data_IF_144748287021
#
_entry.id   IF_144748287021
#
_cell.length_a   1.000
_cell.length_b   1.000
_cell.length_c   1.000
_cell.angle_alpha   90.00
_cell.angle_beta   90.00
_cell.angle_gamma   90.00
#
_symmetry.space_group_name_H-M   'P 1'
#
loop_
_entity.id
_entity.type
_entity.pdbx_description
1 polymer ?
#
# COMPACT_ATOMS: atom_id res chain seq x y z
N UNK A 1 9.79 8.98 -20.87
CA UNK A 1 8.71 8.11 -21.76
C UNK A 1 7.75 8.49 -21.44
N UNK A 2 6.81 8.90 -22.71
CA UNK A 2 5.36 9.49 -22.36
C UNK A 2 4.58 8.69 -21.36
N UNK A 3 3.68 9.62 -20.45
CA UNK A 3 2.69 8.96 -19.79
C UNK A 3 1.79 7.66 -20.29
N UNK A 4 1.55 8.28 -21.41
CA UNK A 4 0.99 6.87 -22.79
C UNK A 4 1.56 5.91 -22.46
N UNK A 5 2.62 5.93 -23.01
CA UNK A 5 3.89 4.64 -22.79
C UNK A 5 3.82 3.44 -21.49
N UNK A 6 3.54 4.13 -21.00
CA UNK A 6 3.84 3.68 -19.10
C UNK A 6 2.60 2.79 -18.94
N UNK A 7 1.31 3.74 -18.88
CA UNK A 7 0.07 2.71 -18.94
C UNK A 7 -0.13 1.22 -19.37
N UNK A 8 0.00 1.39 -21.00
CA UNK A 8 0.36 0.31 -21.73
C UNK A 8 1.19 -0.95 -21.53
N UNK A 9 2.08 -0.96 -20.89
CA UNK A 9 2.61 -1.87 -20.70
C UNK A 9 1.85 -2.67 -19.44
N UNK A 10 1.56 -1.55 -18.20
CA UNK A 10 1.21 -2.13 -17.54
C UNK A 10 -0.29 -2.92 -17.54
N UNK A 11 -0.80 -1.93 -18.08
CA UNK A 11 -2.42 -2.70 -18.45
C UNK A 11 -1.91 -3.93 -18.79
N UNK A 12 -1.59 -4.01 -20.27
CA UNK A 12 -1.45 -4.79 -21.60
C UNK A 12 -0.73 -5.97 -20.71
N UNK A 13 0.39 -5.91 -20.21
CA UNK A 13 1.32 -6.89 -20.21
C UNK A 13 1.27 -7.20 -18.36
N UNK A 14 1.95 -6.24 -18.25
CA UNK A 14 2.04 -6.52 -16.69
C UNK A 14 0.99 -7.61 -15.25
N UNK A 15 -0.11 -7.13 -15.92
CA UNK A 15 -1.10 -7.67 -14.66
C UNK A 15 -1.47 -9.09 -15.67
N UNK A 16 -0.87 -9.59 -16.49
CA UNK A 16 -1.11 -10.62 -16.83
C UNK A 16 0.04 -11.25 -16.45
N UNK A 17 1.05 -10.67 -16.08
CA UNK A 17 2.06 -11.59 -15.13
C UNK A 17 2.44 -11.50 -13.65
N UNK A 18 1.91 -10.47 -13.12
CA UNK A 18 1.96 -10.16 -11.93
C UNK A 18 1.19 -10.97 -10.65
N UNK A 19 2.24 -11.54 -9.51
CA UNK A 19 1.10 -12.05 -8.91
C UNK A 19 0.79 -11.18 -7.75
N UNK A 20 1.48 -10.54 -7.35
CA UNK A 20 1.16 -9.07 -6.41
C UNK A 20 1.31 -7.44 -7.17
N UNK A 21 0.58 -7.03 -7.25
CA UNK A 21 0.33 -5.72 -7.44
C UNK A 21 0.02 -4.31 -6.35
N UNK A 22 1.69 -3.63 -6.38
CA UNK A 22 0.84 -2.64 -5.73
C UNK A 22 0.44 -1.10 -5.68
N UNK A 23 -0.94 -0.90 -6.68
CA UNK A 23 -0.82 0.43 -6.67
C UNK A 23 -1.30 1.15 -5.76
N UNK A 24 -1.43 2.82 -6.11
CA UNK A 24 -2.05 4.07 -5.17
C UNK A 24 -3.12 3.98 -5.93
N UNK A 25 -3.71 5.27 -5.23
CA UNK A 25 -5.22 5.13 -5.93
C UNK A 25 -5.51 5.71 -7.35
N UNK A 26 -4.31 6.95 -7.90
CA UNK A 26 -4.01 7.17 -9.14
C UNK A 26 -4.04 5.46 -9.74
N UNK A 27 -2.97 4.93 -9.58
CA UNK A 27 -2.63 4.10 -10.05
C UNK A 27 -3.37 3.19 -10.48
N UNK A 28 -4.15 2.42 -9.38
CA UNK A 28 -5.35 1.87 -10.14
C UNK A 28 -6.29 2.10 -10.68
N UNK A 29 -6.86 3.63 -10.63
CA UNK A 29 -7.62 4.19 -11.69
C UNK A 29 -7.39 3.94 -12.94
N UNK A 30 -5.74 4.05 -13.35
CA UNK A 30 -5.65 4.21 -14.70
C UNK A 30 -5.32 2.66 -14.58
N UNK A 31 -5.14 1.93 -13.97
CA UNK A 31 -5.34 0.48 -14.54
C UNK A 31 -6.37 -0.09 -14.86
N UNK A 32 -7.69 0.00 -14.06
CA UNK A 32 -8.79 -0.41 -14.35
C UNK A 32 -9.43 0.68 -15.11
N UNK A 33 -9.11 1.65 -15.97
CA UNK A 33 -9.80 2.40 -16.44
C UNK A 33 -10.80 3.32 -16.01
N UNK A 34 -10.77 3.46 -14.86
CA UNK A 34 -11.81 4.17 -13.54
C UNK A 34 -11.54 5.47 -13.28
N UNK A 35 -12.59 6.16 -13.02
CA UNK A 35 -12.50 7.25 -12.07
C UNK A 35 -12.92 6.78 -10.39
N UNK A 36 -11.72 6.85 -9.71
CA UNK A 36 -12.46 6.26 -8.19
C UNK A 36 -12.33 7.60 -7.22
N UNK A 37 -13.59 7.13 -6.82
CA UNK A 37 -14.39 8.49 -5.91
C UNK A 37 -14.89 8.14 -4.19
N UNK A 38 -14.75 6.54 -4.08
CA UNK A 38 -15.35 6.18 -3.00
C UNK A 38 -14.46 5.22 -2.08
N UNK A 39 -14.50 4.55 -1.49
CA UNK A 39 -14.08 3.26 -1.02
C UNK A 39 -13.99 2.50 -1.17
N UNK A 40 -15.65 2.27 -1.63
CA UNK A 40 -16.13 0.80 -2.24
C UNK A 40 -15.74 0.65 -3.70
N UNK A 41 -15.88 1.52 -4.20
CA UNK A 41 -15.05 1.55 -6.18
C UNK A 41 -13.61 1.35 -5.43
N UNK A 42 -12.95 1.84 -4.80
CA UNK A 42 -11.60 1.51 -4.60
C UNK A 42 -11.33 -0.17 -4.58
N UNK A 43 -12.37 -0.88 -3.86
CA UNK A 43 -12.31 -2.05 -3.47
C UNK A 43 -12.72 -2.73 -4.61
N UNK A 44 -13.98 -2.40 -5.25
CA UNK A 44 -14.48 -3.12 -6.59
C UNK A 44 -13.11 -3.16 -7.78
N UNK A 45 -12.41 -1.85 -7.40
CA UNK A 45 -11.59 -1.71 -8.81
C UNK A 45 -10.42 -2.72 -8.40
N UNK A 46 -9.85 -2.90 -7.52
CA UNK A 46 -8.77 -3.84 -6.61
C UNK A 46 -9.44 -5.53 -7.10
N UNK A 47 -10.50 -5.64 -6.57
CA UNK A 47 -11.25 -6.94 -7.33
C UNK A 47 -11.28 -7.41 -8.57
N UNK A 48 -10.89 -6.17 -9.79
CA UNK A 48 -10.97 -5.92 -11.01
C UNK A 48 -9.95 -6.64 -11.38
N UNK A 49 -8.78 -6.15 -10.76
CA UNK A 49 -7.07 -6.54 -11.43
C UNK A 49 -7.00 -8.08 -11.02
N UNK A 50 -7.61 -8.14 -9.55
CA UNK A 50 -7.75 -9.98 -8.97
C UNK A 50 -8.28 -10.53 -10.41
N UNK A 51 -9.72 -10.34 -10.30
CA UNK A 51 -10.39 -11.40 -11.86
C UNK A 51 -9.72 -11.06 -12.89
N UNK A 52 -8.88 -10.43 -13.34
CA UNK A 52 -7.82 -10.62 -14.44
C UNK A 52 -6.46 -11.11 -14.37
N UNK A 53 -6.12 -11.80 -13.20
CA UNK A 53 -5.31 -12.90 -13.01
C UNK A 53 -3.86 -12.32 -11.69
N UNK A 54 -4.51 -11.17 -11.25
CA UNK A 54 -3.65 -11.07 -9.94
C UNK A 54 -3.70 -11.18 -9.12
N UNK A 55 -2.89 -12.04 -8.38
CA UNK A 55 -3.05 -13.14 -7.05
C UNK A 55 -3.78 -12.09 -5.81
N UNK A 56 -2.42 -11.02 -5.64
CA UNK A 56 -2.48 -10.04 -4.62
C UNK A 56 -2.30 -8.59 -4.67
N UNK A 57 -3.77 -7.38 -4.05
CA UNK A 57 -3.74 -5.92 -5.09
C UNK A 57 -3.26 -5.43 -3.64
N UNK A 58 -2.45 -4.87 -3.33
CA UNK A 58 -2.06 -3.50 -2.21
C UNK A 58 -2.10 -2.32 -3.13
N UNK A 59 -3.24 -1.58 -2.60
CA UNK A 59 -4.01 -0.37 -2.43
C UNK A 59 -2.97 0.17 -1.27
N UNK A 60 -1.85 0.60 -1.98
CA UNK A 60 -0.50 1.15 -0.95
C UNK A 60 -1.26 2.58 -0.39
N UNK A 61 -2.08 2.81 -0.88
CA UNK A 61 -2.51 4.95 0.20
C UNK A 61 -4.06 4.36 -0.93
N UNK A 62 -4.87 4.54 0.01
CA UNK A 62 -6.46 5.04 -0.56
C UNK A 62 -7.03 7.15 -0.51
N UNK A 63 -5.88 7.50 0.06
CA UNK A 63 -6.16 9.00 -0.60
C UNK A 63 -7.58 9.93 -0.42
N UNK A 64 -8.33 9.74 -1.23
CA UNK A 64 -9.20 10.99 -1.20
C UNK A 64 -10.56 9.90 -0.97
N UNK A 65 -9.95 8.58 -0.85
CA UNK A 65 -11.00 7.72 -0.82
C UNK A 65 -11.21 6.82 0.39
N UNK A 66 -10.18 7.09 1.25
CA UNK A 66 -10.13 6.91 2.47
C UNK A 66 -11.63 7.78 2.88
N UNK A 67 -11.90 6.19 4.34
CA UNK A 67 -12.95 6.26 5.26
C UNK A 67 -12.75 6.91 6.14
N UNK A 68 -11.77 7.23 6.54
CA UNK A 68 -11.27 8.49 7.66
C UNK A 68 -10.16 9.47 7.04
N UNK A 69 -10.45 10.83 7.00
CA UNK A 69 -9.36 11.58 6.25
C UNK A 69 -8.36 11.91 6.87
N UNK A 70 -8.20 11.79 8.11
CA UNK A 70 -6.81 11.75 8.76
C UNK A 70 -6.14 10.63 9.12
N UNK A 71 -6.80 9.62 8.80
CA UNK A 71 -5.88 8.49 8.47
C UNK A 71 -5.07 8.15 7.17
N UNK A 72 -4.18 7.42 7.35
CA UNK A 72 -3.47 6.57 6.08
C UNK A 72 -3.83 4.95 5.56
N UNK A 73 -4.95 5.02 5.08
CA UNK A 73 -5.58 3.70 4.71
C UNK A 73 -4.62 2.68 3.46
N UNK A 74 -5.07 1.72 3.71
CA UNK A 74 -4.16 0.80 2.51
C UNK A 74 -5.33 -0.85 2.95
N UNK A 75 -5.46 -0.87 1.57
CA UNK A 75 -6.44 -2.03 1.45
C UNK A 75 -5.48 -3.73 0.75
N UNK A 76 -5.57 -5.08 1.24
CA UNK A 76 -5.02 -6.17 0.85
C UNK A 76 -6.17 -6.85 0.11
N UNK A 77 -6.41 -6.95 -0.91
CA UNK A 77 -7.51 -7.70 -1.73
C UNK A 77 -6.90 -8.98 -2.72
N UNK A 78 -7.38 -9.80 -2.27
CA UNK A 78 -7.40 -11.18 -2.82
C UNK A 78 -8.46 -12.08 -3.61
N UNK A 79 -8.37 -13.34 -3.90
CA UNK A 79 -9.81 -13.75 -4.48
C UNK A 79 -10.38 -14.41 -3.19
N UNK A 80 -9.75 -14.71 -1.77
CA UNK A 80 -10.55 -15.27 -0.53
C UNK A 80 -10.81 -14.00 0.35
N UNK A 81 -10.44 -12.92 0.29
CA UNK A 81 -10.51 -11.89 1.33
C UNK A 81 -10.22 -10.36 0.68
N UNK A 82 -10.99 -9.23 1.27
CA UNK A 82 -10.04 -8.35 1.25
C UNK A 82 -10.19 -7.68 2.66
N UNK A 83 -9.03 -7.29 3.30
CA UNK A 83 -8.31 -6.46 4.07
C UNK A 83 -8.24 -5.18 3.71
N UNK A 84 -8.69 -4.74 5.08
CA UNK A 84 -8.58 -2.77 5.31
C UNK A 84 -7.65 -2.92 6.41
N UNK A 85 -6.45 -1.43 6.56
CA UNK A 85 -5.94 -1.41 7.57
C UNK A 85 -5.66 0.64 7.27
N UNK A 86 -5.84 0.63 8.97
CA UNK A 86 -5.25 2.40 9.20
C UNK A 86 -4.28 2.53 9.99
N UNK A 87 -3.23 3.58 9.15
CA UNK A 87 -2.76 4.19 10.94
C UNK A 87 -2.83 5.86 10.79
N UNK A 88 -2.11 6.49 11.96
CA UNK A 88 -1.66 7.90 11.66
C UNK A 88 -1.41 8.49 10.47
N UNK A 89 -1.61 9.51 9.79
CA UNK A 89 -1.48 9.92 8.74
C UNK A 89 -0.45 11.21 9.17
N UNK A 90 0.71 11.73 8.96
CA UNK A 90 1.65 12.28 9.23
C UNK A 90 2.00 13.49 7.94
N UNK A 91 1.59 14.59 8.76
CA UNK A 91 1.72 15.96 7.86
C UNK A 91 3.24 16.48 7.79
N UNK A 92 3.67 16.72 6.80
CA UNK A 92 5.17 17.49 6.41
C UNK A 92 5.29 18.30 5.78
N UNK A 93 5.76 18.95 5.89
CA UNK A 93 6.10 20.55 4.98
C UNK A 93 6.21 20.32 3.29
N UNK A 94 6.72 18.94 3.77
CA UNK A 94 7.23 18.18 2.21
C UNK A 94 7.34 16.84 2.13
N UNK A 95 5.92 16.31 1.62
CA UNK A 95 5.78 14.63 1.91
C UNK A 95 7.39 14.11 1.54
N UNK A 96 7.57 13.10 2.00
CA UNK A 96 8.95 12.33 1.83
C UNK A 96 8.59 11.44 1.38
N UNK A 97 9.64 11.09 -0.13
CA UNK A 97 10.02 10.20 -1.62
C UNK A 97 10.11 9.00 -0.99
N UNK A 98 9.28 7.93 -1.82
CA UNK A 98 10.50 6.52 -1.15
C UNK A 98 9.01 5.53 -0.31
N UNK A 99 8.11 6.46 0.46
CA UNK A 99 7.34 5.37 1.44
C UNK A 99 6.15 4.28 0.67
N UNK A 100 5.97 4.83 -0.34
CA UNK A 100 5.26 3.42 -1.42
C UNK A 100 6.35 2.12 -1.55
N UNK A 101 7.67 2.43 -2.08
CA UNK A 101 8.52 1.80 -2.34
C UNK A 101 8.94 0.82 -0.49
N UNK A 102 8.60 1.73 0.27
CA UNK A 102 8.67 1.17 1.54
C UNK A 102 7.63 -0.24 1.84
N UNK A 103 6.49 0.55 1.69
CA UNK A 103 5.24 -0.26 1.86
C UNK A 103 5.52 -1.57 0.81
N UNK A 104 5.88 -1.53 -0.26
CA UNK A 104 6.46 -2.51 -0.73
C UNK A 104 6.66 -3.71 -0.85
N UNK A 105 8.28 -3.24 -0.33
CA UNK A 105 9.17 -3.72 0.32
C UNK A 105 9.29 -4.86 1.29
N UNK A 106 8.27 -3.95 2.04
CA UNK A 106 8.31 -4.58 3.51
C UNK A 106 7.03 -5.18 3.60
N UNK A 107 6.01 -5.62 2.84
CA UNK A 107 4.75 -6.52 2.35
C UNK A 107 5.84 -7.56 1.85
N UNK A 108 5.96 -7.32 0.62
CA UNK A 108 7.35 -8.61 0.05
C UNK A 108 8.02 -9.31 0.99
N UNK A 109 8.59 -8.91 1.70
CA UNK A 109 9.29 -9.10 2.50
C UNK A 109 8.69 -10.00 3.23
N UNK A 110 7.69 -9.65 4.01
CA UNK A 110 7.15 -10.44 5.12
C UNK A 110 6.27 -11.33 4.72
N UNK A 111 5.69 -11.55 3.29
CA UNK A 111 5.37 -12.94 2.63
C UNK A 111 6.10 -13.41 2.27
N UNK A 112 7.22 -13.58 1.65
CA UNK A 112 8.26 -14.28 1.92
C UNK A 112 9.11 -14.84 2.81
N UNK A 113 9.25 -14.02 4.17
CA UNK A 113 9.20 -14.99 5.37
C UNK A 113 8.06 -15.48 5.77
N UNK A 114 7.20 -16.43 5.23
CA UNK A 114 6.13 -16.93 5.47
C UNK A 114 4.59 -16.91 6.55
N UNK A 115 4.76 -14.98 6.59
CA UNK A 115 3.14 -14.38 7.20
C UNK A 115 2.48 -14.70 6.25
N UNK A 116 1.07 -15.03 7.05
CA UNK A 116 -0.20 -14.67 6.38
C UNK A 116 -0.44 -13.50 5.99
N UNK A 117 -1.54 -13.37 4.92
CA UNK A 117 -1.43 -12.08 4.48
C UNK A 117 -1.89 -10.64 5.16
N UNK A 118 -2.83 -11.15 6.16
CA UNK A 118 -3.27 -10.42 7.53
C UNK A 118 -2.02 -9.89 8.09
N UNK A 119 -1.05 -10.95 8.53
CA UNK A 119 -0.04 -10.67 9.58
C UNK A 119 1.22 -9.69 8.50
N UNK A 120 0.82 -9.84 7.28
CA UNK A 120 2.21 -9.55 6.61
C UNK A 120 1.59 -7.82 6.43
N UNK A 121 0.62 -7.37 5.93
CA UNK A 121 -0.14 -6.59 5.94
C UNK A 121 -0.12 -5.66 7.65
N UNK A 122 -0.66 -5.87 8.62
CA UNK A 122 -0.16 -5.40 10.01
C UNK A 122 1.08 -5.10 10.39
N UNK A 123 2.05 -5.63 9.89
CA UNK A 123 3.19 -5.81 10.24
C UNK A 123 4.21 -4.72 9.28
N UNK A 124 3.87 -4.71 7.97
CA UNK A 124 4.26 -3.42 6.52
C UNK A 124 3.78 -2.20 7.41
N UNK A 125 2.15 -2.40 7.98
CA UNK A 125 1.74 -1.25 8.94
C UNK A 125 2.64 -0.26 9.61
N UNK A 126 2.83 -1.19 10.71
CA UNK A 126 3.19 -0.73 11.73
C UNK A 126 5.17 -0.71 11.69
N UNK A 127 5.72 -1.04 10.72
CA UNK A 127 7.09 -0.51 10.34
C UNK A 127 6.92 0.44 9.76
N UNK A 128 6.13 0.75 8.35
CA UNK A 128 5.95 2.08 7.88
C UNK A 128 5.57 3.49 9.13
N UNK A 129 4.73 3.13 9.94
CA UNK A 129 4.45 3.54 10.84
C UNK A 129 5.44 4.48 11.39
N UNK A 130 6.37 3.41 12.25
CA UNK A 130 7.69 3.67 13.04
C UNK A 130 8.79 4.91 11.87
N UNK A 131 9.16 4.31 10.84
CA UNK A 131 9.89 5.38 9.89
C UNK A 131 9.19 6.17 9.86
N UNK A 132 7.55 6.37 8.97
CA UNK A 132 7.11 7.83 9.15
C UNK A 132 7.56 9.11 10.19
N UNK A 133 6.88 7.93 11.23
CA UNK A 133 6.79 8.66 13.23
C UNK A 133 8.62 9.62 13.24
N UNK A 134 9.30 8.18 13.45
CA UNK A 134 10.78 9.36 13.45
C UNK A 134 11.16 10.32 12.14
N UNK A 135 10.93 9.63 10.86
CA UNK A 135 11.36 11.28 9.84
C UNK A 135 10.18 12.60 10.24
N UNK A 136 9.46 12.47 11.29
CA UNK A 136 8.41 13.61 11.27
C UNK A 136 9.11 14.30 12.78
N UNK A 137 9.48 13.03 13.81
CA UNK A 137 10.08 13.85 14.84
C UNK A 137 11.52 14.37 14.97
N UNK A 138 12.50 14.04 13.86
CA UNK A 138 13.41 14.54 13.37
C UNK A 138 13.21 15.82 12.43
N UNK A 139 12.21 15.95 12.01
CA UNK A 139 11.99 17.14 10.61
C UNK A 139 12.42 17.08 9.27
N UNK A 140 12.41 15.78 9.27
CA UNK A 140 13.41 15.59 8.02
C UNK A 140 12.47 15.39 7.08
N UNK A 141 12.93 15.67 5.45
CA UNK A 141 12.50 15.40 4.43
C UNK A 141 13.13 13.64 3.64
N UNK A 142 13.85 13.46 4.02
CA UNK A 142 14.27 11.75 4.05
C UNK A 142 13.76 10.95 5.11
N UNK A 143 13.68 9.51 4.22
CA UNK A 143 12.96 8.51 5.82
C UNK A 143 13.89 8.12 6.37
N UNK A 144 13.70 8.31 7.58
CA UNK A 144 14.66 7.80 8.73
C UNK A 144 14.40 6.42 8.84
N UNK A 145 14.92 5.53 7.68
CA UNK A 145 15.26 4.32 7.98
C UNK A 145 16.78 3.83 8.21
N UNK A 146 17.28 4.28 8.75
CA UNK A 146 18.36 3.43 9.17
C UNK A 146 18.36 3.76 10.91
N UNK A 147 17.45 5.00 11.51
CA UNK A 147 17.05 5.16 12.85
C UNK A 147 16.03 4.52 13.02
N UNK A 148 15.08 3.75 12.24
CA UNK A 148 13.99 3.08 12.20
C UNK A 148 14.34 1.44 12.31
N UNK A 149 15.78 1.04 11.82
CA UNK A 149 15.92 -0.60 11.47
C UNK A 149 15.58 -1.55 12.21
N UNK A 150 15.35 -0.93 13.74
CA UNK A 150 15.13 -1.97 14.65
C UNK A 150 13.72 -2.18 14.91
N UNK A 151 12.82 -1.15 14.58
CA UNK A 151 11.42 -1.51 14.45
C UNK A 151 11.55 -2.15 12.40
N UNK A 152 12.26 -2.00 11.72
CA UNK A 152 11.99 -2.61 10.36
C UNK A 152 12.10 -4.06 10.81
N UNK A 153 13.27 -4.82 11.50
CA UNK A 153 13.89 -6.04 11.75
C UNK A 153 12.76 -6.72 12.75
N UNK A 154 12.18 -5.95 13.79
CA UNK A 154 11.49 -6.77 14.82
C UNK A 154 9.97 -5.65 15.07
N UNK A 155 9.21 -5.44 14.09
CA UNK A 155 8.34 -4.94 14.34
C UNK A 155 7.33 -5.12 15.50
N UNK A 156 6.83 -4.34 16.33
CA UNK A 156 6.02 -4.45 17.41
C UNK A 156 4.84 -4.22 16.49
N UNK A 157 3.84 -4.93 16.36
CA UNK A 157 2.42 -4.53 15.41
C UNK A 157 1.43 -4.18 16.43
N UNK A 158 1.13 -2.85 15.98
CA UNK A 158 0.61 -2.00 16.44
C UNK A 158 -1.10 -1.61 16.34
N UNK A 159 -1.07 -2.07 14.54
CA UNK A 159 -2.29 -2.03 13.68
C UNK A 159 -3.09 -3.29 13.50
N UNK A 160 -4.24 -3.66 13.44
CA UNK A 160 -4.98 -5.06 12.97
C UNK A 160 -5.71 -4.69 11.87
N UNK A 161 -5.53 -5.43 11.18
CA UNK A 161 -6.06 -5.21 9.31
C UNK A 161 -7.62 -5.97 9.69
N UNK A 162 -8.81 -5.41 9.51
CA UNK A 162 -9.98 -6.18 9.27
C UNK A 162 -10.38 -6.95 8.10
N UNK A 163 -11.25 -7.63 8.20
CA UNK A 163 -12.17 -8.18 6.84
C UNK A 163 -13.59 -7.24 6.79
N UNK A 164 -13.05 -7.11 5.76
CA UNK A 164 -14.78 -6.43 4.74
C UNK A 164 -15.00 -6.69 3.76
#
# INVERSE_FOLDING_TARGET
MSRRAWSHFFVDDAIQLADMMGPNLYELGVLTGRQLRSFDEVVEAARQLVSWGVKKVLVKHLGDCSRDKQAFEMLLVTPEQTLHIARPLYTFAKMPVGVGDLICSVMLASLLNGYEDKQALERTTSVVDAVMRLTKEHDSYELRLIDARHQIMDPQVRYQATVI
#
